data_IF_923127637074
#
_entry.id   IF_923127637074
#
_cell.length_a   1.000
_cell.length_b   1.000
_cell.length_c   1.000
_cell.angle_alpha   90.00
_cell.angle_beta   90.00
_cell.angle_gamma   90.00
#
_symmetry.space_group_name_H-M   'P 1'
#
loop_
_entity.id
_entity.type
_entity.pdbx_description
1 polymer ?
#
# COMPACT_ATOMS: atom_id res chain seq x y z
N UNK A 1 -8.45 17.28 -11.19
CA UNK A 1 -7.22 17.63 -11.11
C UNK A 1 -6.54 17.49 -10.00
N UNK A 2 -6.98 18.84 -9.17
CA UNK A 2 -6.25 18.86 -7.99
C UNK A 2 -6.37 17.86 -6.73
N UNK A 3 -7.58 17.07 -6.74
CA UNK A 3 -8.04 15.84 -5.48
C UNK A 3 -6.46 14.80 -6.05
N UNK A 4 -6.33 14.17 -7.47
CA UNK A 4 -5.43 12.86 -7.79
C UNK A 4 -3.81 13.78 -7.53
N UNK A 5 -3.50 14.67 -7.49
CA UNK A 5 -2.87 15.85 -7.35
C UNK A 5 -1.95 15.14 -5.87
N UNK A 6 -3.04 15.73 -4.98
CA UNK A 6 -3.29 15.79 -3.39
C UNK A 6 -2.87 14.20 -3.01
N UNK A 7 -3.68 13.48 -3.61
CA UNK A 7 -3.62 11.68 -3.32
C UNK A 7 -1.88 11.18 -3.76
N UNK A 8 -1.22 11.37 -4.67
CA UNK A 8 0.02 11.01 -5.12
C UNK A 8 0.89 11.65 -4.47
N UNK A 9 0.61 12.79 -3.56
CA UNK A 9 1.67 13.35 -2.52
C UNK A 9 1.04 13.01 -1.17
N UNK A 10 0.42 12.30 -1.01
CA UNK A 10 0.10 11.49 0.30
C UNK A 10 0.57 10.16 0.37
N UNK A 11 0.35 9.42 -0.62
CA UNK A 11 0.51 8.30 -1.16
C UNK A 11 1.99 8.10 -1.00
N UNK A 12 2.65 8.94 -2.04
CA UNK A 12 4.41 9.39 -2.07
C UNK A 12 5.23 9.32 -0.70
N UNK A 13 4.52 10.28 0.74
CA UNK A 13 4.67 10.28 1.74
C UNK A 13 4.69 9.02 2.77
N UNK A 14 3.65 7.99 2.44
CA UNK A 14 3.76 7.34 3.33
C UNK A 14 4.24 6.12 2.69
N UNK A 15 4.78 6.06 1.54
CA UNK A 15 6.10 5.39 0.87
C UNK A 15 7.34 5.85 1.73
N UNK A 16 7.95 7.09 1.80
CA UNK A 16 8.59 7.38 2.42
C UNK A 16 9.04 6.98 4.22
N UNK A 17 7.62 6.54 4.54
CA UNK A 17 7.89 6.33 6.02
C UNK A 17 8.06 4.43 5.88
N UNK A 18 8.85 3.63 4.49
CA UNK A 18 9.30 2.64 4.69
C UNK A 18 9.94 2.18 5.43
N UNK A 19 11.13 2.90 5.61
CA UNK A 19 12.01 2.60 6.86
C UNK A 19 11.97 2.45 8.47
N UNK A 20 10.71 3.14 8.64
CA UNK A 20 10.00 2.85 9.99
C UNK A 20 9.41 1.90 10.33
N UNK A 21 9.22 0.93 9.72
CA UNK A 21 8.74 -0.27 9.58
C UNK A 21 9.78 -1.17 10.41
N UNK A 22 10.95 -0.92 9.88
CA UNK A 22 12.02 -1.99 10.28
C UNK A 22 12.44 -1.69 11.79
N UNK A 23 13.15 -2.38 12.46
CA UNK A 23 13.93 -2.62 13.72
C UNK A 23 14.70 -1.74 14.15
N UNK A 24 15.36 -0.81 13.48
CA UNK A 24 16.00 0.31 13.10
C UNK A 24 15.97 1.23 12.23
N UNK A 25 15.73 2.39 12.05
CA UNK A 25 15.64 3.50 11.72
C UNK A 25 16.99 4.07 11.09
N UNK A 26 17.14 4.79 9.88
CA UNK A 26 17.88 5.73 9.33
C UNK A 26 18.19 6.93 9.89
N UNK A 27 19.12 7.27 10.30
CA UNK A 27 19.54 8.86 10.79
C UNK A 27 21.22 9.83 10.22
N UNK A 28 21.07 10.77 10.84
CA UNK A 28 22.38 11.50 9.85
C UNK A 28 23.27 10.75 10.32
N UNK A 29 23.77 10.26 11.41
CA UNK A 29 25.12 9.57 11.64
C UNK A 29 25.13 8.02 11.76
N UNK A 30 24.26 7.66 11.21
CA UNK A 30 23.92 5.84 10.68
C UNK A 30 22.48 5.47 11.17
N UNK A 31 22.38 4.34 12.19
CA UNK A 31 20.45 3.91 12.35
C UNK A 31 21.06 3.60 13.74
N UNK A 32 19.29 3.84 14.25
CA UNK A 32 19.47 3.78 15.79
C UNK A 32 18.16 2.60 15.81
N UNK A 33 17.79 2.11 16.83
CA UNK A 33 16.34 1.33 17.44
C UNK A 33 15.06 2.79 16.94
N UNK A 34 14.65 2.44 16.28
CA UNK A 34 13.27 2.67 15.78
C UNK A 34 12.37 2.63 16.98
N UNK A 35 12.34 3.87 17.46
CA UNK A 35 11.56 4.35 18.35
C UNK A 35 9.75 4.40 18.37
N UNK A 36 9.25 3.89 17.28
CA UNK A 36 7.99 3.60 17.23
C UNK A 36 7.75 2.79 18.07
N UNK A 37 6.54 2.51 19.14
CA UNK A 37 5.56 1.22 19.60
C UNK A 37 5.36 0.58 18.38
N UNK A 38 5.01 -0.63 18.26
CA UNK A 38 4.27 -1.51 17.25
C UNK A 38 3.00 -1.16 16.93
N UNK A 39 2.04 -0.29 17.89
CA UNK A 39 0.93 0.42 17.63
C UNK A 39 1.39 1.57 16.29
N UNK A 40 1.84 2.14 16.18
CA UNK A 40 2.42 3.34 15.37
C UNK A 40 3.12 2.73 14.39
N UNK A 41 3.43 1.47 14.17
CA UNK A 41 4.07 0.88 13.14
C UNK A 41 3.03 0.30 12.31
N UNK A 42 1.80 -0.20 13.04
CA UNK A 42 0.73 -0.91 12.59
C UNK A 42 -0.05 0.24 11.58
N UNK A 43 -0.01 1.36 11.65
CA UNK A 43 -0.32 2.42 11.03
C UNK A 43 0.19 3.06 9.78
N UNK A 44 1.10 2.59 9.94
CA UNK A 44 2.34 2.75 8.67
C UNK A 44 2.09 1.66 7.69
N UNK A 45 1.93 0.43 8.38
CA UNK A 45 1.62 -0.43 7.37
C UNK A 45 0.14 -0.58 6.62
N UNK A 46 -0.75 0.01 7.47
CA UNK A 46 -2.38 0.04 6.80
C UNK A 46 -2.13 1.15 6.08
N UNK A 47 -1.54 2.47 6.32
CA UNK A 47 -1.44 3.21 4.94
C UNK A 47 -1.13 3.05 3.86
N UNK A 48 0.17 1.98 4.22
CA UNK A 48 0.61 1.14 2.74
C UNK A 48 -0.08 0.38 2.15
N UNK A 49 -0.92 -0.51 2.98
CA UNK A 49 -2.20 -1.36 2.80
C UNK A 49 -2.70 -0.62 1.33
N UNK A 50 -3.19 0.25 2.36
CA UNK A 50 -4.58 1.59 1.55
C UNK A 50 -4.03 1.85 0.10
N UNK A 51 -2.44 1.98 -0.14
CA UNK A 51 -2.44 3.01 -1.21
C UNK A 51 -2.09 1.77 -2.20
N UNK A 52 -1.89 0.67 -1.88
CA UNK A 52 -1.60 -0.33 -2.99
C UNK A 52 -3.24 -0.98 -2.97
N UNK A 53 -4.17 -0.94 -2.92
CA UNK A 53 -5.61 -1.38 -2.71
C UNK A 53 -6.11 -1.52 -4.31
N UNK A 54 -6.12 -0.19 -4.67
CA UNK A 54 -6.63 0.65 -5.46
C UNK A 54 -5.80 -0.23 -6.77
N UNK A 55 -4.37 0.09 -7.16
CA UNK A 55 -3.88 -1.05 -8.16
C UNK A 55 -3.63 -2.32 -8.06
N UNK A 56 -3.99 -2.91 -6.97
CA UNK A 56 -4.06 -4.36 -6.82
C UNK A 56 -5.26 -5.07 -7.37
N UNK A 57 -6.45 -4.01 -7.34
CA UNK A 57 -7.85 -4.41 -7.81
C UNK A 57 -7.82 -4.10 -9.55
N UNK A 58 -7.28 -3.19 -10.15
CA UNK A 58 -6.39 -3.21 -10.97
C UNK A 58 -6.46 -4.68 -12.14
N UNK A 59 -4.93 -4.97 -11.23
CA UNK A 59 -3.86 -6.04 -11.67
C UNK A 59 -5.20 -6.81 -11.73
N UNK A 60 -5.79 -7.06 -10.45
CA UNK A 60 -6.94 -8.76 -10.16
C UNK A 60 -7.81 -8.72 -11.28
N UNK A 61 -8.68 -7.22 -11.78
CA UNK A 61 -9.09 -7.38 -12.63
C UNK A 61 -8.48 -7.62 -14.41
N UNK A 62 -7.69 -6.89 -14.34
CA UNK A 62 -7.00 -7.17 -15.74
C UNK A 62 -6.45 -8.90 -15.86
N UNK A 63 -5.77 -9.56 -14.88
CA UNK A 63 -5.42 -10.72 -14.89
C UNK A 63 -6.76 -11.68 -14.53
N UNK A 64 -7.68 -11.75 -14.00
CA UNK A 64 -9.32 -12.23 -14.32
C UNK A 64 -9.62 -12.38 -15.47
N UNK A 65 -9.34 -10.98 -16.26
CA UNK A 65 -10.21 -11.08 -17.54
C UNK A 65 -9.44 -11.81 -18.74
N UNK A 66 -7.86 -11.77 -18.00
CA UNK A 66 -7.13 -12.48 -19.38
C UNK A 66 -6.14 -13.99 -19.12
N UNK A 67 -5.69 -14.34 -17.77
CA UNK A 67 -4.94 -14.92 -17.37
C UNK A 67 -5.25 -15.93 -16.50
N UNK A 68 -6.32 -15.39 -15.42
CA UNK A 68 -6.68 -16.36 -14.43
C UNK A 68 -7.61 -17.65 -14.62
N UNK A 69 -7.71 -18.68 -14.46
CA UNK A 69 -8.53 -19.50 -14.22
C UNK A 69 -9.96 -19.26 -13.92
N UNK A 70 -11.25 -19.75 -14.96
CA UNK A 70 -12.20 -19.13 -14.04
C UNK A 70 -13.00 -18.46 -14.96
N UNK A 71 -14.13 -17.57 -14.71
CA UNK A 71 -15.01 -16.92 -15.01
C UNK A 71 -14.33 -15.04 -14.39
N UNK A 72 -14.49 -14.04 -15.81
CA UNK A 72 -14.31 -13.05 -15.51
C UNK A 72 -15.32 -12.44 -14.59
N UNK A 73 -16.33 -12.25 -14.48
CA UNK A 73 -17.61 -11.85 -13.58
C UNK A 73 -16.91 -12.51 -11.93
N UNK A 74 -16.45 -13.73 -11.40
CA UNK A 74 -16.31 -14.33 -10.57
C UNK A 74 -14.97 -13.02 -10.01
N UNK A 75 -13.92 -12.72 -10.76
CA UNK A 75 -12.73 -11.90 -10.51
C UNK A 75 -13.51 -10.48 -10.26
N UNK A 76 -14.65 -9.90 -11.05
CA UNK A 76 -14.73 -8.92 -11.02
C UNK A 76 -15.91 -8.69 -9.46
N UNK A 77 -16.84 -9.79 -9.52
CA UNK A 77 -17.58 -10.02 -8.07
C UNK A 77 -16.63 -9.68 -6.54
N UNK A 78 -15.53 -10.70 -6.80
CA UNK A 78 -14.36 -10.15 -5.61
C UNK A 78 -13.69 -8.88 -5.54
N UNK A 79 -13.71 -8.16 -6.73
CA UNK A 79 -12.65 -7.06 -6.59
C UNK A 79 -14.11 -5.91 -6.44
N UNK A 80 -15.25 -6.03 -6.50
CA UNK A 80 -16.66 -5.43 -5.79
C UNK A 80 -17.02 -5.60 -3.89
N UNK A 81 -16.37 -6.70 -3.87
CA UNK A 81 -15.98 -6.86 -2.32
C UNK A 81 -15.19 -6.16 -1.25
N UNK A 82 -13.69 -5.82 -1.71
CA UNK A 82 -12.91 -5.27 -1.07
C UNK A 82 -12.99 -4.02 -1.32
#
# INVERSE_FOLDING_TARGET
HAYARREHRWVRGDWQLLPWLGRRVPTADGTRENPLPTPERWKILDNLRRSLVPPALIALLALGWTVLPGSPWLWTAVAMAV
#
